data_IF_011006607080
#
_entry.id   IF_011006607080
#
_cell.length_a   1.000
_cell.length_b   1.000
_cell.length_c   1.000
_cell.angle_alpha   90.00
_cell.angle_beta   90.00
_cell.angle_gamma   90.00
#
_symmetry.space_group_name_H-M   'P 1'
#
loop_
_entity.id
_entity.type
_entity.pdbx_description
1 polymer ?
#
# COMPACT_ATOMS: atom_id res chain seq x y z
N UNK A 1 -26.94 13.65 4.62
CA UNK A 1 -25.60 12.54 3.86
C UNK A 1 -24.70 12.82 4.73
N UNK A 2 -23.85 12.31 5.73
CA UNK A 2 -22.65 12.70 6.26
C UNK A 2 -21.57 11.89 5.31
N UNK A 3 -20.39 12.58 4.91
CA UNK A 3 -19.36 12.66 4.67
C UNK A 3 -18.03 12.15 5.45
N UNK A 4 -18.22 10.70 5.78
CA UNK A 4 -17.71 10.09 6.49
C UNK A 4 -15.95 10.03 5.85
N UNK A 5 -14.79 10.87 6.55
CA UNK A 5 -13.72 10.54 5.91
C UNK A 5 -12.75 9.87 6.36
N UNK A 6 -12.51 9.00 5.32
CA UNK A 6 -11.77 7.68 5.72
C UNK A 6 -10.37 8.01 5.65
N UNK A 7 -9.55 8.24 7.06
CA UNK A 7 -8.12 8.59 7.03
C UNK A 7 -7.27 6.84 6.16
N UNK A 8 -6.19 7.56 5.24
CA UNK A 8 -5.71 6.99 4.22
C UNK A 8 -4.46 6.94 4.86
N UNK A 9 -3.30 5.95 4.82
CA UNK A 9 -1.89 6.18 5.16
C UNK A 9 -1.02 5.36 3.56
N UNK A 10 -0.31 6.64 2.95
CA UNK A 10 0.62 6.05 2.16
C UNK A 10 1.98 5.16 2.93
N UNK A 11 2.01 3.84 2.11
CA UNK A 11 3.53 3.12 2.58
C UNK A 11 4.17 2.97 1.15
N UNK A 12 5.56 3.51 1.27
CA UNK A 12 6.17 2.88 0.40
C UNK A 12 7.23 1.91 0.88
N UNK A 13 6.77 0.90 0.18
CA UNK A 13 7.86 -0.44 -0.25
C UNK A 13 8.76 -0.48 -1.25
N UNK A 14 10.13 -0.93 -0.71
CA UNK A 14 11.12 -0.92 -1.76
C UNK A 14 11.46 -2.58 -2.13
N UNK A 15 11.27 -3.00 -3.50
CA UNK A 15 10.70 -4.38 -3.68
C UNK A 15 13.07 -4.75 -4.56
N UNK A 16 12.84 -6.05 -4.00
CA UNK A 16 13.96 -6.50 -4.83
C UNK A 16 13.96 -7.40 -6.37
N UNK A 17 12.17 -7.20 -6.62
CA UNK A 17 11.50 -7.72 -7.87
C UNK A 17 10.39 -7.30 -7.96
N UNK A 18 9.99 -6.78 -9.04
CA UNK A 18 8.27 -5.97 -9.93
C UNK A 18 7.54 -7.20 -10.07
N UNK A 19 8.20 -8.31 -10.48
CA UNK A 19 7.70 -9.73 -10.58
C UNK A 19 6.12 -10.72 -9.97
N UNK A 20 6.25 -10.12 -8.88
CA UNK A 20 4.88 -10.13 -7.46
C UNK A 20 4.47 -9.23 -7.22
N UNK A 21 4.25 -8.29 -8.17
CA UNK A 21 3.57 -7.05 -7.54
C UNK A 21 2.03 -7.39 -7.41
N UNK A 22 1.57 -8.61 -8.05
CA UNK A 22 0.04 -8.83 -8.01
C UNK A 22 0.06 -9.36 -6.52
N UNK A 23 0.78 -9.65 -6.05
CA UNK A 23 0.74 -10.57 -4.37
C UNK A 23 0.82 -9.17 -3.74
N UNK A 24 1.14 -7.58 -3.54
CA UNK A 24 1.10 -6.56 -3.37
C UNK A 24 -0.20 -5.84 -2.97
N UNK A 25 -0.87 -6.18 -3.68
CA UNK A 25 -2.40 -5.41 -4.19
C UNK A 25 -3.62 -6.12 -3.13
N UNK A 26 -2.78 -7.26 -2.49
CA UNK A 26 -3.66 -7.40 -1.34
C UNK A 26 -3.57 -6.79 0.01
N UNK A 27 -2.58 -6.23 0.11
CA UNK A 27 -2.55 -5.32 1.31
C UNK A 27 -2.80 -3.75 1.08
N UNK A 28 -3.84 -3.48 0.03
CA UNK A 28 -3.85 -1.93 -0.23
C UNK A 28 -3.67 -1.78 -1.99
N UNK A 29 -4.54 -0.31 -1.85
CA UNK A 29 -4.41 0.38 -3.64
C UNK A 29 -3.14 0.47 -4.17
N UNK A 30 -2.48 0.18 -4.74
CA UNK A 30 -1.22 0.52 -5.61
C UNK A 30 -1.25 1.51 -6.12
N UNK A 31 -0.82 2.71 -5.73
CA UNK A 31 -0.65 4.52 -6.23
C UNK A 31 0.13 4.66 -7.24
N UNK A 32 1.53 4.08 -7.35
CA UNK A 32 2.17 3.92 -8.04
C UNK A 32 3.52 3.19 -8.10
N UNK A 33 4.17 2.94 -9.47
CA UNK A 33 5.30 1.64 -9.28
C UNK A 33 6.42 2.22 -10.04
N UNK A 34 7.61 2.60 -9.21
CA UNK A 34 8.73 2.39 -9.97
C UNK A 34 9.69 1.16 -10.64
N UNK A 35 9.72 1.53 -11.95
CA UNK A 35 10.36 0.00 -12.84
C UNK A 35 11.61 0.45 -12.26
N UNK A 36 12.32 1.91 -12.37
CA UNK A 36 13.75 2.19 -12.48
C UNK A 36 14.44 1.81 -10.56
N UNK A 37 13.71 2.35 -10.11
CA UNK A 37 14.03 2.25 -8.59
C UNK A 37 13.66 1.15 -7.68
N UNK A 38 13.03 0.54 -8.42
CA UNK A 38 11.88 -0.86 -7.34
C UNK A 38 11.43 -0.63 -6.58
N UNK A 39 10.22 0.21 -6.37
CA UNK A 39 9.52 0.51 -5.08
C UNK A 39 8.25 0.88 -5.78
N UNK A 40 7.34 0.51 -4.50
CA UNK A 40 5.69 1.14 -5.13
C UNK A 40 5.27 1.48 -3.90
N UNK A 41 4.52 2.50 -4.20
CA UNK A 41 3.58 3.41 -3.19
C UNK A 41 1.76 2.71 -2.85
N UNK A 42 1.97 2.24 -1.65
CA UNK A 42 0.55 2.04 -1.39
C UNK A 42 -0.26 2.38 -0.44
N UNK A 43 -1.36 2.70 -0.42
CA UNK A 43 -2.60 3.47 0.08
C UNK A 43 -3.32 2.31 0.99
N UNK A 44 -3.10 1.89 2.20
CA UNK A 44 -3.89 1.04 3.27
C UNK A 44 -4.88 2.50 3.62
N UNK A 45 -6.66 1.75 3.99
CA UNK A 45 -7.36 2.48 4.71
C UNK A 45 -6.09 2.39 6.55
N UNK A 46 -6.53 3.01 7.34
CA UNK A 46 -5.92 3.29 8.79
C UNK A 46 -6.16 2.48 9.43
N UNK A 47 -7.85 1.78 9.08
CA UNK A 47 -8.20 1.23 10.26
C UNK A 47 -7.94 -0.09 10.09
N UNK A 48 -6.99 -0.57 8.81
CA UNK A 48 -6.48 -1.92 8.62
C UNK A 48 -4.50 -1.67 8.99
N UNK A 49 -4.58 -0.55 9.18
CA UNK A 49 -2.97 -0.65 9.93
C UNK A 49 -2.60 -1.20 11.27
N UNK A 50 -3.58 -1.43 12.38
CA UNK A 50 -3.17 -2.46 13.44
C UNK A 50 -3.46 -3.65 13.04
N UNK A 51 -3.59 -4.37 12.24
CA UNK A 51 -3.42 -5.51 11.77
C UNK A 51 -1.89 -6.02 11.21
N UNK A 52 -1.28 -4.96 10.46
CA UNK A 52 -0.67 -5.35 9.27
C UNK A 52 1.09 -4.99 10.44
N UNK A 53 1.38 -4.02 11.50
CA UNK A 53 2.25 -3.75 12.09
C UNK A 53 2.72 -5.20 13.05
N UNK A 54 2.27 -6.13 13.19
CA UNK A 54 2.24 -7.47 14.31
C UNK A 54 2.74 -8.58 13.77
N UNK A 55 3.28 -8.81 11.95
CA UNK A 55 3.42 -9.65 11.70
C UNK A 55 5.10 -9.60 10.85
#
# INVERSE_FOLDING_TARGET
MELILNERQGIIVWVYSLRHLKTLKRFGLIHYVSKRMKYVVIYVDKSEVETTEKN
#
